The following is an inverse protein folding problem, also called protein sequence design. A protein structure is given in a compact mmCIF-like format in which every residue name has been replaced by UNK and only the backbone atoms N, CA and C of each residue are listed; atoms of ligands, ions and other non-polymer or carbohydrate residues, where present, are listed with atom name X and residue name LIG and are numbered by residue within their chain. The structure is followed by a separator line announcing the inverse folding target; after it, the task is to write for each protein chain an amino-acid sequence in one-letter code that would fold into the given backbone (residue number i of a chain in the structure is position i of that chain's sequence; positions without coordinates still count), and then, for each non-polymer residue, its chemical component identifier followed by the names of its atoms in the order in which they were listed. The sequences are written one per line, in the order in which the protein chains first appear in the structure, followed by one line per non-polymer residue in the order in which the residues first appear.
data_IF_180949134793
#
_entry.id   IF_180949134793
#
_cell.length_a   1.000
_cell.length_b   1.000
_cell.length_c   1.000
_cell.angle_alpha   90.00
_cell.angle_beta   90.00
_cell.angle_gamma   90.00
#
_symmetry.space_group_name_H-M   'P 1'
#
loop_
_entity.id
_entity.type
_entity.pdbx_description
1 polymer ?
#
# COMPACT_ATOMS: atom_id res chain seq x y z
N UNK A 1 65.14 65.97 -9.26
CA UNK A 1 64.20 65.95 -8.81
C UNK A 1 62.81 65.00 -9.57
N UNK A 2 63.30 63.57 -8.90
CA UNK A 2 62.60 62.57 -9.77
C UNK A 2 61.29 62.00 -9.02
N UNK A 3 60.57 62.11 -9.99
CA UNK A 3 58.84 61.68 -9.26
C UNK A 3 58.82 59.76 -9.11
N UNK A 4 58.96 59.27 -8.34
CA UNK A 4 58.96 57.48 -8.51
C UNK A 4 57.15 57.08 -8.22
N UNK A 5 56.83 56.90 -9.93
CA UNK A 5 55.14 56.27 -9.98
C UNK A 5 54.91 55.26 -9.23
N UNK A 6 54.52 54.93 -7.97
CA UNK A 6 54.54 53.17 -7.79
C UNK A 6 53.36 52.84 -8.58
N UNK A 7 53.33 51.76 -9.18
CA UNK A 7 52.21 50.61 -9.94
C UNK A 7 51.75 49.79 -9.11
N UNK A 8 50.56 49.93 -8.19
CA UNK A 8 49.96 48.63 -7.44
C UNK A 8 49.44 47.88 -9.27
N UNK A 9 49.99 46.68 -8.96
CA UNK A 9 48.83 45.56 -9.79
C UNK A 9 48.25 44.94 -8.96
N UNK A 10 47.08 44.91 -8.89
CA UNK A 10 45.88 44.11 -8.17
C UNK A 10 45.91 42.94 -8.99
N UNK A 11 46.68 41.61 -8.63
CA UNK A 11 45.98 40.58 -8.84
C UNK A 11 44.41 40.25 -8.68
N UNK A 12 43.79 39.42 -8.89
CA UNK A 12 42.37 39.32 -8.91
C UNK A 12 42.64 37.39 -9.14
N UNK A 13 42.84 36.95 -8.11
CA UNK A 13 42.38 35.58 -8.22
C UNK A 13 40.74 35.44 -8.46
N UNK A 14 40.58 34.73 -9.59
CA UNK A 14 39.29 34.13 -9.56
C UNK A 14 39.58 32.49 -9.52
N UNK A 15 38.90 32.66 -8.22
CA UNK A 15 38.57 31.13 -7.63
C UNK A 15 37.95 30.58 -9.07
N UNK A 16 37.69 29.35 -9.26
CA UNK A 16 37.31 29.10 -10.30
C UNK A 16 36.28 27.73 -9.34
N UNK A 17 35.49 27.94 -8.60
CA UNK A 17 34.96 27.05 -7.99
C UNK A 17 34.39 25.42 -9.27
N UNK A 18 35.03 24.30 -8.84
CA UNK A 18 34.61 23.11 -9.52
C UNK A 18 33.67 22.85 -9.09
N UNK A 19 32.76 22.66 -10.59
CA UNK A 19 31.34 21.77 -10.01
C UNK A 19 31.40 20.43 -10.03
N UNK A 20 32.44 19.93 -10.36
CA UNK A 20 32.81 18.21 -9.80
C UNK A 20 32.49 17.94 -8.64
N UNK A 21 32.31 18.50 -7.37
CA UNK A 21 32.36 18.16 -6.23
C UNK A 21 31.27 18.20 -5.48
N UNK A 22 29.58 17.58 -6.06
CA UNK A 22 28.96 17.41 -5.70
C UNK A 22 27.88 16.41 -6.26
N UNK A 23 28.59 14.97 -7.01
CA UNK A 23 27.94 13.91 -6.99
C UNK A 23 27.84 13.59 -5.82
N UNK A 24 26.88 13.22 -5.25
CA UNK A 24 26.38 12.65 -3.98
C UNK A 24 26.51 10.67 -4.57
N UNK A 25 27.17 10.46 -3.42
CA UNK A 25 27.89 8.63 -4.31
C UNK A 25 26.41 7.98 -3.51
N UNK A 26 25.49 8.10 -5.10
CA UNK A 26 24.56 7.24 -4.72
C UNK A 26 25.08 5.73 -4.47
N UNK A 27 25.45 5.38 -2.80
CA UNK A 27 25.97 3.79 -3.46
C UNK A 27 24.61 2.52 -3.47
N UNK A 28 24.95 2.01 -4.75
CA UNK A 28 23.75 1.52 -5.27
C UNK A 28 24.16 -0.12 -3.99
N UNK A 29 23.02 -0.24 -3.52
CA UNK A 29 22.21 -1.29 -2.75
C UNK A 29 22.89 -2.64 -3.85
N UNK A 30 23.81 -3.72 -2.75
CA UNK A 30 24.30 -4.61 -3.41
C UNK A 30 22.82 -5.72 -4.00
N UNK A 31 23.05 -6.41 -5.00
CA UNK A 31 21.23 -6.79 -5.40
C UNK A 31 21.18 -8.17 -4.42
N UNK A 32 22.14 -8.67 -3.74
CA UNK A 32 21.90 -9.59 -2.12
C UNK A 32 21.40 -8.88 -1.63
N UNK A 33 21.48 -7.64 -1.10
CA UNK A 33 21.37 -7.18 0.31
C UNK A 33 19.75 -6.97 -0.22
N UNK A 34 19.54 -6.73 -1.86
CA UNK A 34 17.77 -6.31 -1.89
C UNK A 34 16.95 -7.92 -1.90
N UNK A 35 17.73 -8.80 -2.18
CA UNK A 35 17.14 -10.37 -2.08
C UNK A 35 17.06 -10.35 -0.57
N UNK A 36 17.69 -10.31 -0.13
CA UNK A 36 17.76 -10.86 1.87
C UNK A 36 16.92 -9.85 2.53
N UNK A 37 16.38 -8.56 2.16
CA UNK A 37 15.54 -7.83 2.36
C UNK A 37 14.08 -7.90 2.16
N UNK A 38 13.95 -8.40 0.63
CA UNK A 38 12.80 -9.08 0.56
C UNK A 38 12.43 -10.88 0.93
N UNK A 39 13.36 -11.22 1.39
CA UNK A 39 12.94 -12.13 1.89
C UNK A 39 12.24 -12.39 3.52
N UNK A 40 12.87 -11.59 4.01
CA UNK A 40 13.00 -11.13 5.31
C UNK A 40 11.46 -10.14 5.58
N UNK A 41 11.26 -9.19 4.27
CA UNK A 41 10.04 -9.09 4.78
C UNK A 41 8.26 -9.87 4.54
N UNK A 42 9.06 -10.97 3.17
CA UNK A 42 7.92 -12.16 3.06
C UNK A 42 8.08 -12.88 4.36
N UNK A 43 9.03 -13.14 5.00
CA UNK A 43 9.10 -13.83 6.02
C UNK A 43 8.21 -13.22 7.58
N UNK A 44 8.33 -11.74 7.67
CA UNK A 44 7.63 -10.99 8.66
C UNK A 44 6.26 -11.50 7.84
N UNK A 45 5.94 -10.86 6.87
CA UNK A 45 4.42 -10.93 6.65
C UNK A 45 3.85 -12.24 6.62
N UNK A 46 4.67 -13.24 6.62
CA UNK A 46 4.19 -14.67 6.42
C UNK A 46 3.27 -14.43 8.37
N UNK A 47 4.63 -14.41 9.00
CA UNK A 47 4.52 -14.59 10.77
C UNK A 47 3.11 -13.38 11.22
N UNK A 48 3.35 -12.68 10.51
CA UNK A 48 2.03 -11.65 11.18
C UNK A 48 0.86 -12.28 10.59
N UNK A 49 0.87 -12.58 9.49
CA UNK A 49 -0.49 -13.29 9.36
C UNK A 49 -0.91 -14.59 9.97
N UNK A 50 0.17 -15.28 10.28
CA UNK A 50 -0.10 -16.33 11.37
C UNK A 50 -0.47 -16.01 12.59
N UNK A 51 0.19 -14.78 13.21
CA UNK A 51 -0.40 -14.62 14.73
C UNK A 51 -1.94 -13.82 14.54
N UNK A 52 -2.76 -13.85 13.38
CA UNK A 52 -3.70 -13.32 13.44
C UNK A 52 -4.73 -14.82 12.99
N UNK A 53 -4.16 -15.75 12.81
CA UNK A 53 -5.17 -17.16 12.21
C UNK A 53 -5.77 -17.80 13.13
N UNK A 54 -5.56 -17.90 14.71
CA UNK A 54 -5.45 -18.17 15.87
C UNK A 54 -6.76 -17.03 16.74
N UNK A 55 -6.42 -15.55 16.83
CA UNK A 55 -7.28 -14.98 17.06
C UNK A 55 -8.76 -14.90 17.07
N UNK A 56 -9.56 -14.57 18.14
CA UNK A 56 -11.08 -14.61 17.96
C UNK A 56 -11.03 -13.31 17.16
N UNK A 57 -12.48 -13.83 16.08
CA UNK A 57 -12.97 -12.84 15.14
C UNK A 57 -13.54 -11.48 16.30
N UNK A 58 -13.11 -10.68 15.42
CA UNK A 58 -13.99 -9.30 15.77
C UNK A 58 -14.79 -8.86 15.03
N UNK A 59 -15.08 -9.63 13.90
CA UNK A 59 -16.10 -9.35 12.77
C UNK A 59 -16.41 -11.33 12.05
N UNK A 60 -17.75 -11.21 12.02
CA UNK A 60 -18.15 -12.32 11.19
C UNK A 60 -18.94 -11.61 9.50
N UNK A 61 -18.34 -11.56 8.62
CA UNK A 61 -18.67 -10.22 7.70
C UNK A 61 -19.65 -11.06 6.06
N UNK A 62 -20.39 -11.01 5.68
CA UNK A 62 -20.87 -11.15 4.43
C UNK A 62 -20.46 -10.63 3.20
N UNK A 63 -19.45 -11.54 2.61
CA UNK A 63 -18.78 -10.78 1.33
C UNK A 63 -19.21 -10.50 0.33
N UNK A 64 -18.84 -9.36 -0.74
CA UNK A 64 -19.32 -9.42 -1.51
C UNK A 64 -18.08 -8.99 -2.39
N UNK A 65 -18.51 -8.59 -3.83
CA UNK A 65 -17.19 -7.90 -5.00
C UNK A 65 -17.33 -6.87 -5.75
N UNK A 66 -16.82 -6.12 -6.14
CA UNK A 66 -16.76 -5.25 -6.28
C UNK A 66 -15.72 -5.00 -7.69
N UNK A 67 -15.71 -3.83 -8.76
CA UNK A 67 -14.95 -3.64 -8.57
C UNK A 67 -14.93 -2.30 -10.14
N UNK A 68 -13.84 -1.72 -10.86
CA UNK A 68 -14.22 -0.73 -11.45
C UNK A 68 -14.37 -0.71 -13.02
N UNK A 69 -14.95 0.32 -13.60
CA UNK A 69 -15.14 -0.23 -15.38
C UNK A 69 -16.63 -0.52 -15.11
N UNK A 70 -17.77 -0.30 -14.43
CA UNK A 70 -19.17 -0.47 -14.52
C UNK A 70 -19.81 -1.70 -13.12
N UNK A 71 -18.49 -1.20 -12.26
CA UNK A 71 -19.00 -2.49 -11.14
C UNK A 71 -19.20 -2.40 -10.09
N UNK A 72 -19.39 -0.81 -9.54
CA UNK A 72 -19.28 0.38 -8.37
C UNK A 72 -18.65 0.93 -8.00
N UNK A 73 -17.62 0.61 -8.47
CA UNK A 73 -16.38 1.71 -8.12
C UNK A 73 -15.98 3.06 -9.13
N UNK A 74 -16.61 4.25 -9.07
CA UNK A 74 -16.43 5.16 -10.28
C UNK A 74 -15.21 5.88 -9.92
N UNK A 75 -14.18 5.85 -9.18
CA UNK A 75 -12.86 6.73 -8.87
C UNK A 75 -12.27 6.35 -7.67
N UNK A 76 -12.22 7.60 -6.88
CA UNK A 76 -11.18 7.62 -5.71
C UNK A 76 -12.35 6.92 -4.61
N UNK A 77 -12.08 6.25 -3.69
CA UNK A 77 -12.60 5.79 -2.51
C UNK A 77 -12.88 6.67 -1.57
N UNK A 78 -13.78 5.84 -0.69
CA UNK A 78 -14.29 7.41 0.27
C UNK A 78 -13.42 7.97 1.84
N UNK A 79 -12.38 7.89 1.33
CA UNK A 79 -10.89 8.22 2.25
C UNK A 79 -10.15 9.30 1.23
N UNK A 80 -11.00 9.37 -0.28
CA UNK A 80 -10.43 9.92 -1.42
C UNK A 80 -8.82 9.27 -1.65
N UNK A 81 -8.79 8.50 -1.66
CA UNK A 81 -7.27 7.38 -2.09
C UNK A 81 -7.77 6.79 -3.36
N UNK A 82 -7.23 6.58 -4.00
CA UNK A 82 -6.87 4.92 -5.01
C UNK A 82 -7.13 3.93 -5.03
N UNK A 83 -8.67 3.25 -5.04
CA UNK A 83 -8.64 2.00 -4.37
C UNK A 83 -7.57 1.22 -4.94
N UNK A 84 -7.06 0.13 -4.15
CA UNK A 84 -6.20 -0.67 -4.53
C UNK A 84 -6.58 -2.19 -4.44
N UNK A 85 -6.66 -3.23 -5.60
CA UNK A 85 -6.73 -3.97 -6.03
C UNK A 85 -6.49 -5.34 -4.64
N UNK A 86 -7.11 -5.74 -4.37
CA UNK A 86 -7.48 -7.30 -3.40
C UNK A 86 -6.26 -6.54 -2.15
N UNK A 87 -6.91 -5.20 -2.08
CA UNK A 87 -6.63 -4.44 -0.78
C UNK A 87 -7.61 -3.68 -0.28
N UNK A 88 -8.46 -3.08 -0.55
CA UNK A 88 -9.38 -1.91 -0.61
C UNK A 88 -10.70 -2.31 -0.23
N UNK A 89 -11.28 -2.00 0.68
CA UNK A 89 -12.66 -2.89 1.25
C UNK A 89 -13.51 -1.66 1.31
N UNK A 90 -14.48 -1.42 1.01
CA UNK A 90 -15.94 -1.19 1.51
C UNK A 90 -16.80 -1.69 2.62
N UNK A 91 -17.35 -0.87 3.82
CA UNK A 91 -17.53 -0.85 4.66
C UNK A 91 -18.79 -0.64 5.20
N UNK A 92 -19.80 -1.08 6.02
CA UNK A 92 -20.21 0.12 7.45
C UNK A 92 -19.61 0.41 8.17
N UNK A 93 -19.27 1.91 8.07
CA UNK A 93 -18.64 2.59 9.67
C UNK A 93 -18.95 2.82 10.62
N UNK A 94 -19.99 2.42 10.70
CA UNK A 94 -20.59 1.87 12.04
C UNK A 94 -20.86 0.68 12.44
N UNK A 95 -19.93 -0.57 12.24
CA UNK A 95 -19.98 -1.97 12.22
C UNK A 95 -18.07 -1.84 12.49
N UNK A 96 -17.57 -1.14 11.09
CA UNK A 96 -16.10 -1.64 10.98
C UNK A 96 -15.41 0.19 10.82
N UNK A 97 -14.95 0.38 11.47
CA UNK A 97 -14.34 1.73 11.50
C UNK A 97 -13.25 2.38 10.31
N UNK A 98 -13.98 3.16 9.98
CA UNK A 98 -12.94 3.60 8.53
C UNK A 98 -11.30 3.55 9.25
N UNK A 99 -10.12 3.53 8.29
CA UNK A 99 -8.94 3.65 8.64
C UNK A 99 -8.22 1.81 9.59
N UNK A 100 -9.76 1.15 9.22
CA UNK A 100 -9.16 -0.08 10.13
C UNK A 100 -8.24 -1.31 9.14
N UNK A 101 -7.25 -1.52 9.62
CA UNK A 101 -6.54 -2.67 8.71
C UNK A 101 -7.20 -4.01 9.34
N UNK A 102 -7.48 -4.66 8.54
CA UNK A 102 -8.05 -5.99 8.79
C UNK A 102 -7.40 -7.31 8.56
N UNK A 103 -7.76 -8.31 8.94
CA UNK A 103 -6.90 -9.68 8.38
C UNK A 103 -8.40 -10.43 8.20
N UNK A 104 -8.58 -10.40 6.97
CA UNK A 104 -9.43 -11.86 6.72
C UNK A 104 -8.82 -13.16 6.29
N UNK A 105 -9.12 -13.87 6.96
CA UNK A 105 -8.67 -15.39 7.18
C UNK A 105 -8.44 -16.27 5.86
N UNK A 106 -9.92 -15.91 4.88
CA UNK A 106 -10.33 -16.57 3.93
C UNK A 106 -9.39 -16.38 2.62
N UNK A 107 -8.75 -15.12 2.87
CA UNK A 107 -8.22 -14.74 1.72
C UNK A 107 -6.44 -15.00 1.69
N UNK A 108 -6.09 -15.97 3.12
CA UNK A 108 -4.54 -15.80 3.27
C UNK A 108 -4.23 -17.09 1.96
N UNK A 109 -3.27 -16.83 1.20
CA UNK A 109 -2.97 -17.86 0.39
C UNK A 109 -3.58 -18.03 -1.05
N UNK A 110 -4.56 -17.78 -1.18
CA UNK A 110 -5.37 -16.85 -2.51
C UNK A 110 -4.40 -16.14 -3.46
N UNK A 111 -4.19 -16.94 -4.65
CA UNK A 111 -3.37 -16.81 -5.71
C UNK A 111 -4.37 -15.33 -6.72
N UNK A 112 -3.41 -14.50 -6.60
CA UNK A 112 -3.62 -13.37 -7.26
C UNK A 112 -3.63 -13.69 -9.12
N UNK A 113 -4.16 -12.95 -10.03
CA UNK A 113 -3.81 -12.85 -11.62
C UNK A 113 -2.73 -12.47 -11.50
N UNK A 114 -2.03 -11.37 -10.91
CA UNK A 114 -0.16 -10.93 -11.41
C UNK A 114 0.60 -11.68 -10.71
N UNK A 115 0.75 -12.96 -10.19
CA UNK A 115 1.08 -14.29 -9.31
C UNK A 115 1.87 -14.27 -8.27
N UNK A 116 1.02 -13.03 -7.59
CA UNK A 116 1.36 -12.77 -6.21
C UNK A 116 0.12 -13.64 -5.57
N UNK A 117 0.87 -14.05 -3.86
CA UNK A 117 -0.09 -14.49 -3.00
C UNK A 117 -0.92 -13.40 -2.13
N UNK A 118 -2.25 -14.06 -1.78
CA UNK A 118 -2.71 -12.83 -1.01
C UNK A 118 -2.36 -12.64 0.96
N UNK A 119 -2.06 -11.87 1.31
CA UNK A 119 -1.49 -12.28 2.80
C UNK A 119 -2.68 -11.85 3.75
N UNK A 120 -3.68 -11.83 3.69
CA UNK A 120 -4.87 -11.84 4.54
C UNK A 120 -5.51 -10.47 4.79
N UNK A 121 -4.38 -9.54 4.09
CA UNK A 121 -4.64 -8.05 5.12
C UNK A 121 -5.11 -7.33 3.52
N UNK A 122 -6.30 -6.46 4.25
CA UNK A 122 -7.09 -5.29 4.04
C UNK A 122 -7.47 -4.23 4.39
N UNK A 123 -7.79 -3.14 4.08
CA UNK A 123 -8.11 -1.66 4.28
C UNK A 123 -9.52 -1.63 3.92
N UNK A 124 -10.44 -0.90 5.26
CA UNK A 124 -11.12 -0.14 5.44
C UNK A 124 -11.45 0.93 4.63
N UNK A 125 -10.73 1.59 3.86
CA UNK A 125 -10.79 2.95 3.37
C UNK A 125 -12.48 3.73 2.31
N UNK A 126 -13.38 2.56 2.03
CA UNK A 126 -14.05 2.84 0.72
C UNK A 126 -15.51 2.43 2.06
N UNK A 127 -16.42 3.32 1.66
CA UNK A 127 -17.81 2.48 1.47
C UNK A 127 -18.86 2.45 0.41
N UNK A 128 -19.72 1.76 0.85
CA UNK A 128 -21.05 1.29 -0.06
C UNK A 128 -22.38 2.13 0.16
N UNK A 129 -23.10 2.70 -0.67
CA UNK A 129 -24.35 2.95 -0.40
C UNK A 129 -25.62 1.49 0.28
N UNK A 130 -24.69 0.29 -0.18
CA UNK A 130 -25.63 -1.04 -0.45
C UNK A 130 -25.19 -1.36 0.81
N UNK A 131 -23.68 -1.65 1.34
CA UNK A 131 -23.12 -1.90 1.93
C UNK A 131 -23.49 -1.46 3.73
N UNK A 132 -24.02 -2.36 4.44
CA UNK A 132 -24.76 -1.86 5.75
C UNK A 132 -24.64 -3.04 6.76
N UNK A 133 -24.73 -3.13 7.80
CA UNK A 133 -24.26 -4.10 8.89
C UNK A 133 -23.44 -4.83 8.82
N UNK A 134 -23.59 -6.31 8.75
CA UNK A 134 -22.29 -7.04 8.38
C UNK A 134 -22.20 -7.71 7.26
N UNK A 135 -21.77 -6.51 6.28
CA UNK A 135 -21.43 -6.61 4.83
C UNK A 135 -20.19 -5.84 4.81
N UNK A 136 -19.43 -6.94 3.90
CA UNK A 136 -17.62 -6.32 3.56
C UNK A 136 -18.17 -6.29 2.23
N UNK A 137 -17.68 -5.38 1.24
CA UNK A 137 -17.44 -5.58 -0.48
C UNK A 137 -16.13 -5.16 -0.98
N UNK A 138 -14.77 -6.57 -1.29
CA UNK A 138 -13.92 -6.58 -1.95
C UNK A 138 -13.63 -5.79 -3.07
N UNK A 139 -12.54 -4.98 -3.55
CA UNK A 139 -12.18 -4.30 -4.13
C UNK A 139 -11.50 -5.53 -5.03
N UNK A 140 -12.06 -5.67 -6.26
CA UNK A 140 -10.98 -6.83 -7.03
C UNK A 140 -9.78 -6.14 -8.35
N UNK A 141 -9.89 -4.84 -8.38
CA UNK A 141 -9.57 -4.34 -9.41
C UNK A 141 -10.37 -3.50 -10.63
N UNK A 142 -10.06 -3.48 -12.09
CA UNK A 142 -10.64 -3.25 -12.49
C UNK A 142 -11.27 -4.39 -13.46
N UNK A 143 -12.64 -4.32 -14.49
CA UNK A 143 -13.06 -4.98 -14.70
C UNK A 143 -13.84 -6.25 -14.30
N UNK A 144 -14.47 -7.17 -14.75
CA UNK A 144 -15.46 -7.74 -14.31
C UNK A 144 -14.66 -9.24 -14.27
N UNK A 145 -13.66 -9.59 -15.07
CA UNK A 145 -12.73 -10.41 -14.88
C UNK A 145 -11.74 -10.15 -13.78
N UNK A 146 -11.30 -9.14 -12.94
CA UNK A 146 -10.90 -8.87 -11.70
C UNK A 146 -11.37 -9.90 -10.67
N UNK A 147 -12.47 -9.85 -11.00
CA UNK A 147 -13.25 -10.47 -9.49
C UNK A 147 -13.28 -12.28 -9.32
N UNK A 148 -12.37 -13.02 -10.55
CA UNK A 148 -12.70 -14.17 -10.72
C UNK A 148 -11.61 -14.78 -9.36
N UNK A 149 -10.43 -14.28 -9.08
CA UNK A 149 -9.93 -15.08 -8.17
C UNK A 149 -10.16 -15.07 -6.53
N UNK A 150 -11.44 -14.17 -6.28
CA UNK A 150 -12.23 -13.45 -5.29
C UNK A 150 -13.99 -14.22 -5.45
N UNK A 151 -14.07 -14.75 -6.40
CA UNK A 151 -15.47 -15.76 -6.65
C UNK A 151 -15.85 -16.21 -5.54
N UNK A 152 -14.83 -17.65 -5.11
CA UNK A 152 -15.13 -18.62 -4.06
C UNK A 152 -15.57 -17.74 -2.66
N UNK A 153 -15.54 -16.59 -2.25
CA UNK A 153 -15.58 -15.58 -1.46
C UNK A 153 -16.85 -14.87 -1.19
N UNK A 154 -17.70 -14.50 -2.31
CA UNK A 154 -18.93 -13.88 -3.04
C UNK A 154 -19.83 -14.56 -1.93
N UNK A 155 -20.94 -13.76 -1.68
CA UNK A 155 -21.67 -14.32 -0.54
C UNK A 155 -21.39 -15.30 0.85
N UNK A 156 -20.02 -15.82 0.67
CA UNK A 156 -20.07 -16.43 1.93
C UNK A 156 -19.70 -15.33 3.19
N UNK A 157 -19.81 -16.05 4.36
CA UNK A 157 -19.23 -14.84 5.93
C UNK A 157 -17.96 -15.67 5.83
N UNK A 158 -17.33 -14.19 5.88
CA UNK A 158 -15.91 -14.30 6.14
C UNK A 158 -15.54 -14.36 7.64
N UNK A 159 -14.69 -14.33 8.40
CA UNK A 159 -13.63 -14.38 9.37
C UNK A 159 -12.84 -13.42 9.33
N UNK A 160 -12.96 -12.10 10.27
CA UNK A 160 -12.52 -10.41 10.12
C UNK A 160 -11.91 -10.15 11.40
N UNK A 161 -10.52 -9.88 11.70
CA UNK A 161 -9.78 -9.33 12.75
C UNK A 161 -9.07 -8.22 12.65
N UNK A 162 -9.31 -7.26 13.10
CA UNK A 162 -8.82 -5.47 13.33
C UNK A 162 -7.20 -6.20 13.43
N UNK A 163 -6.41 -5.75 12.88
CA UNK A 163 -4.97 -5.85 12.65
C UNK A 163 -4.51 -4.46 12.46
N UNK A 164 -5.25 -3.29 13.05
CA UNK A 164 -4.90 -1.95 14.07
C UNK A 164 -5.15 -1.16 12.55
N UNK A 165 -4.68 -0.08 12.59
CA UNK A 165 -4.56 1.13 12.21
C UNK A 165 -4.31 1.60 10.91
N UNK A 166 -4.35 2.07 10.31
CA UNK A 166 -3.42 3.22 8.98
C UNK A 166 -3.84 4.75 9.37
N UNK A 167 -2.95 5.21 8.96
CA UNK A 167 -2.99 6.29 8.03
C UNK A 167 -3.22 6.96 6.73
N UNK A 168 -2.93 8.09 6.56
CA UNK A 168 -3.16 8.47 4.79
C UNK A 168 -4.25 7.17 4.17
N UNK A 169 -3.59 7.39 3.29
CA UNK A 169 -4.48 6.17 2.06
C UNK A 169 -3.69 4.64 2.11
N UNK A 170 -4.29 3.72 1.60
CA UNK A 170 -3.99 1.71 1.87
C UNK A 170 -2.46 2.26 0.98
N UNK A 171 -1.46 1.67 1.88
CA UNK A 171 -0.42 0.63 1.17
C UNK A 171 -0.78 0.16 -0.38
N UNK A 172 0.11 0.43 -1.17
CA UNK A 172 0.68 -0.37 -2.49
C UNK A 172 0.57 -1.94 -1.93
N UNK A 173 0.70 -3.00 -2.64
CA UNK A 173 1.26 -4.02 -2.46
C UNK A 173 2.95 -3.77 -2.65
N UNK A 174 3.51 -4.10 -1.36
CA UNK A 174 4.68 -4.31 -1.59
C UNK A 174 5.64 -5.37 -2.36
#
# INVERSE_FOLDING_TARGET
MLNAAAALALLWSLAVSDPAANAAETTAVPYTEVLAAEAAAIEASAAAADAFMDEEPDWRLSARLYHAGGGGATGADSLGCRPIAMRTVAIDPRVVPRRTRLFIRETVGMQLPDGRVHDGFWYASDTGGAIKGSKIDLYTGHGRGSMRAAMPLNMNTLTVVEAGRFDGCPPDWE
#
